data_IF_438164473239
#
_entry.id   IF_438164473239
#
_cell.length_a   1.000
_cell.length_b   1.000
_cell.length_c   1.000
_cell.angle_alpha   90.00
_cell.angle_beta   90.00
_cell.angle_gamma   90.00
#
_symmetry.space_group_name_H-M   'P 1'
#
loop_
_entity.id
_entity.type
_entity.pdbx_description
1 polymer ?
#
# COMPACT_ATOMS: atom_id res chain seq x y z
N UNK A 1 -49.06 24.09 -52.94
CA UNK A 1 -49.35 23.89 -51.53
C UNK A 1 -49.30 25.12 -50.93
N UNK A 2 -49.70 25.40 -49.77
CA UNK A 2 -49.67 26.92 -49.10
C UNK A 2 -49.65 26.59 -47.53
N UNK A 3 -48.25 27.49 -46.99
CA UNK A 3 -48.21 27.61 -46.08
C UNK A 3 -48.63 28.64 -45.27
N UNK A 4 -49.41 28.39 -43.68
CA UNK A 4 -49.70 29.49 -43.30
C UNK A 4 -49.23 29.07 -41.73
N UNK A 5 -49.17 30.29 -40.40
CA UNK A 5 -49.59 30.04 -38.98
C UNK A 5 -50.76 29.60 -38.96
N UNK A 6 -51.13 28.79 -37.86
CA UNK A 6 -52.46 28.32 -37.15
C UNK A 6 -53.82 29.63 -37.28
N UNK A 7 -53.21 30.88 -37.76
CA UNK A 7 -54.39 32.18 -37.91
C UNK A 7 -54.45 32.02 -38.83
N UNK A 8 -53.99 31.48 -40.19
CA UNK A 8 -54.56 31.53 -41.17
C UNK A 8 -53.56 32.79 -42.15
N UNK A 9 -52.11 33.52 -41.27
CA UNK A 9 -51.40 34.11 -42.12
C UNK A 9 -50.10 33.92 -42.09
N UNK A 10 -49.44 34.75 -43.20
CA UNK A 10 -48.13 34.55 -43.35
C UNK A 10 -47.20 35.13 -42.71
N UNK A 11 -47.71 35.87 -41.67
CA UNK A 11 -46.97 36.56 -40.61
C UNK A 11 -47.99 36.46 -39.16
N UNK A 12 -46.31 36.20 -37.94
CA UNK A 12 -47.05 35.50 -36.79
C UNK A 12 -46.04 36.74 -35.94
N UNK A 13 -46.73 37.04 -35.01
CA UNK A 13 -45.59 38.00 -33.80
C UNK A 13 -45.92 38.29 -32.19
N UNK A 14 -45.02 37.62 -31.78
CA UNK A 14 -45.48 37.56 -30.00
C UNK A 14 -44.69 38.61 -29.81
N UNK A 15 -44.67 38.61 -28.33
CA UNK A 15 -43.57 39.11 -27.17
C UNK A 15 -41.86 38.91 -27.93
N UNK A 16 -42.21 37.56 -28.24
CA UNK A 16 -40.39 36.63 -27.82
C UNK A 16 -40.25 36.72 -29.23
N UNK A 17 -41.14 36.63 -30.47
CA UNK A 17 -40.71 36.25 -31.93
C UNK A 17 -41.70 36.99 -32.26
N UNK A 18 -40.58 37.84 -33.48
CA UNK A 18 -41.65 37.97 -35.21
C UNK A 18 -41.21 36.98 -36.26
N UNK A 19 -42.37 36.71 -36.79
CA UNK A 19 -41.87 35.63 -37.46
C UNK A 19 -42.90 35.30 -38.88
N UNK A 20 -41.95 34.94 -39.97
CA UNK A 20 -42.49 35.29 -41.39
C UNK A 20 -42.97 33.96 -42.52
N UNK A 21 -43.83 33.34 -43.14
CA UNK A 21 -43.61 32.40 -44.14
C UNK A 21 -43.68 32.74 -45.87
N UNK A 22 -43.15 32.69 -46.13
CA UNK A 22 -43.05 32.59 -47.66
C UNK A 22 -43.50 31.31 -48.66
N UNK A 23 -43.59 31.03 -49.96
CA UNK A 23 -43.87 29.83 -50.25
C UNK A 23 -42.79 28.48 -50.15
N UNK A 24 -41.53 28.66 -49.71
CA UNK A 24 -40.45 27.61 -49.54
C UNK A 24 -39.59 28.30 -48.14
N UNK A 25 -39.83 28.93 -47.42
CA UNK A 25 -39.22 29.25 -46.41
C UNK A 25 -39.94 29.91 -45.20
N UNK A 26 -39.63 29.59 -44.04
CA UNK A 26 -40.16 29.73 -42.80
C UNK A 26 -39.16 30.45 -41.74
N UNK A 27 -39.27 31.84 -41.67
CA UNK A 27 -38.15 33.02 -41.00
C UNK A 27 -38.53 33.77 -39.73
N UNK A 28 -38.16 33.63 -38.55
CA UNK A 28 -37.99 34.10 -37.18
C UNK A 28 -36.69 35.25 -36.93
N UNK A 29 -37.10 35.92 -36.32
CA UNK A 29 -36.48 37.17 -35.78
C UNK A 29 -37.09 37.35 -34.29
N UNK A 30 -36.24 37.08 -33.27
CA UNK A 30 -36.27 37.49 -32.02
C UNK A 30 -36.81 38.89 -31.24
N UNK A 31 -37.47 39.21 -30.50
CA UNK A 31 -37.72 40.43 -30.04
C UNK A 31 -37.97 40.58 -28.70
N UNK A 32 -37.87 39.04 -28.01
CA UNK A 32 -37.55 39.03 -26.79
C UNK A 32 -37.21 38.06 -25.96
N UNK A 33 -36.93 37.53 -24.74
CA UNK A 33 -36.35 36.35 -24.61
C UNK A 33 -37.05 35.69 -23.70
N UNK A 34 -37.14 34.10 -23.94
CA UNK A 34 -37.48 33.09 -23.58
C UNK A 34 -38.33 32.14 -24.19
N UNK A 35 -38.79 31.03 -24.39
CA UNK A 35 -39.57 30.14 -25.02
C UNK A 35 -41.48 30.98 -25.43
N UNK A 36 -41.21 30.80 -26.97
CA UNK A 36 -42.32 30.19 -27.82
C UNK A 36 -42.99 29.79 -28.83
N UNK A 37 -43.93 29.31 -29.07
CA UNK A 37 -44.42 28.22 -29.94
C UNK A 37 -45.08 29.35 -31.40
N UNK A 38 -44.41 28.72 -32.41
CA UNK A 38 -45.45 28.99 -33.47
C UNK A 38 -45.86 27.33 -34.28
N UNK A 39 -47.33 27.46 -34.57
CA UNK A 39 -47.92 26.29 -35.63
C UNK A 39 -48.33 26.51 -36.77
N UNK A 40 -47.09 25.99 -37.29
CA UNK A 40 -47.28 25.89 -39.03
C UNK A 40 -48.14 24.91 -39.77
N UNK A 41 -48.96 25.64 -40.32
CA UNK A 41 -50.30 24.46 -41.33
C UNK A 41 -49.68 24.56 -42.95
N UNK A 42 -49.33 23.68 -42.88
CA UNK A 42 -49.50 22.61 -44.68
C UNK A 42 -50.81 22.24 -45.36
N UNK A 43 -51.00 23.65 -46.78
CA UNK A 43 -52.44 22.74 -47.12
C UNK A 43 -52.13 22.33 -48.12
N UNK A 44 -52.55 21.49 -48.87
CA UNK A 44 -52.99 21.62 -50.79
C UNK A 44 -54.43 21.58 -50.93
N UNK A 45 -55.13 22.49 -50.55
CA UNK A 45 -56.16 22.84 -50.66
C UNK A 45 -57.80 21.70 -50.36
N UNK A 46 -57.40 20.68 -50.01
CA UNK A 46 -58.03 19.69 -49.71
C UNK A 46 -57.86 18.78 -48.47
N UNK A 47 -56.44 19.21 -47.84
CA UNK A 47 -56.09 18.14 -47.11
C UNK A 47 -54.88 18.98 -46.12
N UNK A 48 -55.01 19.28 -44.77
CA UNK A 48 -54.35 20.31 -43.82
C UNK A 48 -53.27 19.32 -42.98
N UNK A 49 -52.41 19.61 -42.87
CA UNK A 49 -51.41 19.03 -41.46
C UNK A 49 -50.57 19.91 -40.72
N UNK A 50 -50.38 19.62 -39.28
CA UNK A 50 -50.20 21.41 -38.67
C UNK A 50 -48.75 20.32 -38.09
N UNK A 51 -47.62 21.46 -37.72
CA UNK A 51 -47.05 21.34 -37.30
C UNK A 51 -45.87 22.35 -35.83
N UNK A 52 -45.92 21.78 -35.16
CA UNK A 52 -45.67 23.16 -34.06
C UNK A 52 -44.13 22.84 -33.63
N UNK A 53 -43.07 24.04 -33.56
CA UNK A 53 -41.99 24.58 -33.50
C UNK A 53 -42.10 25.25 -31.99
N UNK A 54 -41.44 24.91 -31.08
CA UNK A 54 -41.19 25.26 -30.33
C UNK A 54 -39.55 26.09 -29.84
N UNK A 55 -39.73 27.09 -30.15
CA UNK A 55 -38.57 28.07 -30.17
C UNK A 55 -37.60 28.71 -28.94
N UNK A 56 -36.73 28.41 -28.61
CA UNK A 56 -36.67 29.28 -27.21
C UNK A 56 -35.45 30.51 -27.43
N UNK A 57 -35.73 31.51 -27.63
CA UNK A 57 -35.01 32.86 -28.16
C UNK A 57 -34.33 33.13 -26.88
N UNK A 58 -33.39 32.72 -27.27
CA UNK A 58 -31.94 32.98 -26.10
C UNK A 58 -30.92 34.34 -26.49
N UNK A 59 -30.98 35.62 -25.25
CA UNK A 59 -29.99 36.37 -25.49
C UNK A 59 -29.12 36.40 -26.48
N UNK A 60 -28.61 37.01 -27.52
CA UNK A 60 -27.34 36.80 -27.86
C UNK A 60 -26.95 37.88 -27.03
N UNK A 61 -25.60 37.38 -25.96
CA UNK A 61 -24.88 38.08 -25.20
C UNK A 61 -24.60 39.13 -25.79
N UNK A 62 -24.88 40.37 -25.70
CA UNK A 62 -23.91 41.77 -25.81
C UNK A 62 -23.09 41.03 -25.26
N UNK A 63 -21.45 41.05 -25.95
CA UNK A 63 -20.25 41.56 -24.89
C UNK A 63 -20.20 42.54 -24.50
N UNK A 64 -20.31 42.11 -22.73
CA UNK A 64 -20.11 42.86 -21.80
C UNK A 64 -19.06 43.40 -21.52
N UNK A 65 -18.55 44.44 -22.00
CA UNK A 65 -16.81 45.12 -21.18
C UNK A 65 -17.19 45.25 -19.96
N UNK A 66 -16.88 43.75 -19.41
CA UNK A 66 -16.52 43.13 -18.26
C UNK A 66 -15.21 43.36 -18.54
N UNK A 67 -14.43 44.57 -17.01
CA UNK A 67 -13.35 44.31 -17.79
C UNK A 67 -12.58 42.57 -17.29
N UNK A 68 -12.26 41.84 -17.83
CA UNK A 68 -12.06 40.90 -17.65
C UNK A 68 -10.80 40.95 -16.36
N UNK A 69 -11.27 39.98 -15.63
CA UNK A 69 -10.51 39.61 -13.90
C UNK A 69 -9.39 38.57 -14.09
N UNK A 70 -8.15 38.73 -13.69
CA UNK A 70 -6.98 37.85 -13.85
C UNK A 70 -7.64 36.35 -12.78
N UNK A 71 -7.27 35.71 -13.80
CA UNK A 71 -7.80 34.14 -12.93
C UNK A 71 -6.83 34.18 -11.35
N UNK A 72 -7.16 33.52 -10.61
CA UNK A 72 -6.42 33.09 -9.27
C UNK A 72 -6.00 31.69 -9.29
N UNK A 73 -4.65 31.82 -9.26
CA UNK A 73 -3.89 30.25 -9.81
C UNK A 73 -3.73 29.94 -8.10
N UNK A 74 -3.91 28.74 -7.66
CA UNK A 74 -3.80 27.84 -6.41
C UNK A 74 -3.39 26.75 -6.59
N UNK A 75 -1.68 27.02 -6.14
CA UNK A 75 -1.03 25.42 -6.43
C UNK A 75 -0.81 24.48 -5.41
N UNK A 76 -1.52 25.16 -4.63
CA UNK A 76 -1.80 24.48 -3.15
C UNK A 76 -0.91 24.79 -1.99
N UNK A 77 -0.64 23.80 -1.03
CA UNK A 77 -0.08 23.94 0.44
C UNK A 77 1.83 23.12 -0.08
N UNK A 78 2.44 23.99 0.68
CA UNK A 78 4.14 23.72 0.75
C UNK A 78 3.58 22.26 1.44
N UNK A 79 4.71 21.23 1.24
CA UNK A 79 4.91 20.10 1.68
C UNK A 79 5.99 19.80 1.40
N UNK A 80 6.19 18.69 2.30
CA UNK A 80 7.93 17.96 2.40
C UNK A 80 7.31 16.04 2.02
N UNK A 81 8.52 15.87 1.01
CA UNK A 81 8.09 14.68 0.51
C UNK A 81 9.68 14.10 0.45
N UNK A 82 9.90 12.56 0.36
CA UNK A 82 11.17 11.79 -0.05
C UNK A 82 11.51 11.68 -1.17
N UNK A 83 12.71 11.66 -2.00
CA UNK A 83 13.47 11.20 -3.00
C UNK A 83 12.06 9.93 -3.85
N UNK A 84 11.85 10.38 -4.52
CA UNK A 84 10.92 9.38 -5.22
C UNK A 84 9.50 8.61 -5.16
N UNK A 85 9.21 9.47 -4.01
CA UNK A 85 7.73 9.51 -3.45
C UNK A 85 6.77 10.22 -4.40
N UNK A 86 5.66 9.45 -5.23
CA UNK A 86 4.22 10.17 -5.72
C UNK A 86 4.33 11.53 -5.15
N UNK A 87 3.87 12.54 -5.66
CA UNK A 87 3.45 13.50 -5.60
C UNK A 87 2.36 14.01 -6.39
N UNK A 88 1.31 14.41 -5.42
CA UNK A 88 -0.32 15.19 -6.35
C UNK A 88 0.05 15.94 -6.21
N UNK A 89 0.15 17.54 -7.10
CA UNK A 89 -0.52 18.87 -7.17
C UNK A 89 -1.68 18.98 -7.81
N UNK A 90 -2.33 19.87 -6.84
CA UNK A 90 -3.75 20.19 -7.32
C UNK A 90 -4.29 21.14 -7.35
N UNK A 91 -4.69 21.94 -8.60
CA UNK A 91 -4.94 23.24 -8.59
C UNK A 91 -6.39 23.54 -8.90
N UNK A 92 -7.03 22.24 -8.34
CA UNK A 92 -8.77 22.64 -8.49
C UNK A 92 -9.33 23.24 -7.04
N UNK A 93 -8.47 24.18 -6.56
CA UNK A 93 -9.10 25.59 -5.83
C UNK A 93 -8.74 27.02 -6.73
N UNK A 94 -7.82 26.77 -7.70
CA UNK A 94 -7.70 27.63 -8.61
C UNK A 94 -8.87 28.39 -9.39
N UNK A 95 -9.69 29.42 -9.31
CA UNK A 95 -10.93 30.17 -9.61
C UNK A 95 -10.40 31.42 -10.61
N UNK A 96 -11.54 31.93 -11.78
CA UNK A 96 -11.35 33.21 -11.94
C UNK A 96 -12.79 33.52 -11.61
N UNK A 97 -13.34 34.76 -11.25
CA UNK A 97 -14.32 35.32 -10.68
C UNK A 97 -15.72 35.82 -11.59
N UNK A 98 -14.71 35.63 -12.93
CA UNK A 98 -15.63 35.85 -14.34
C UNK A 98 -16.49 34.76 -14.76
N UNK A 99 -15.74 33.59 -14.04
CA UNK A 99 -16.20 32.23 -14.60
C UNK A 99 -15.49 31.47 -15.83
N UNK A 100 -14.38 32.48 -16.45
CA UNK A 100 -13.86 32.43 -17.74
C UNK A 100 -12.69 31.43 -17.62
N UNK A 101 -12.69 30.04 -16.24
CA UNK A 101 -11.07 29.28 -16.25
C UNK A 101 -11.83 27.96 -17.23
N UNK A 102 -10.98 27.62 -17.89
CA UNK A 102 -11.34 26.18 -19.03
C UNK A 102 -11.11 25.52 -18.00
N UNK A 103 -12.26 24.28 -18.24
CA UNK A 103 -11.97 22.83 -17.53
C UNK A 103 -10.77 21.58 -18.35
N UNK A 104 -9.95 22.36 -19.50
CA UNK A 104 -9.07 21.84 -20.27
C UNK A 104 -7.56 21.51 -19.90
N UNK A 105 -7.09 20.95 -19.49
CA UNK A 105 -5.63 20.37 -18.84
C UNK A 105 -4.96 21.66 -19.57
N UNK A 106 -4.51 22.26 -20.94
CA UNK A 106 -4.00 23.01 -21.28
C UNK A 106 -3.92 24.40 -20.54
N UNK A 107 -4.62 24.78 -19.86
CA UNK A 107 -4.94 26.12 -19.18
C UNK A 107 -4.02 25.94 -17.86
N UNK A 108 -3.79 24.82 -17.29
CA UNK A 108 -2.98 24.64 -16.17
C UNK A 108 -1.32 23.84 -16.40
N UNK A 109 -0.46 25.24 -16.21
CA UNK A 109 0.96 24.29 -17.08
C UNK A 109 1.57 24.31 -15.50
N UNK A 110 2.07 23.42 -15.37
CA UNK A 110 3.14 23.59 -13.64
C UNK A 110 4.73 23.28 -14.97
N UNK A 111 5.05 24.40 -13.79
CA UNK A 111 6.70 24.43 -14.20
C UNK A 111 7.48 24.34 -13.54
N UNK A 112 9.12 23.95 -13.14
CA UNK A 112 9.84 23.77 -12.06
C UNK A 112 11.23 24.66 -12.86
N UNK A 113 11.75 25.86 -12.02
CA UNK A 113 12.83 26.13 -12.97
C UNK A 113 12.80 26.60 -14.28
N UNK A 114 11.84 27.07 -14.22
CA UNK A 114 10.98 27.61 -15.52
C UNK A 114 10.84 26.32 -16.92
N UNK A 115 10.89 25.67 -16.54
CA UNK A 115 10.78 23.82 -17.43
C UNK A 115 9.02 23.58 -17.33
N UNK A 116 8.94 23.05 -18.63
CA UNK A 116 7.48 22.50 -17.92
C UNK A 116 7.55 21.06 -17.82
N UNK A 117 7.14 20.99 -16.46
CA UNK A 117 6.84 19.80 -16.07
C UNK A 117 5.57 18.73 -16.21
N UNK A 118 4.75 19.12 -16.48
CA UNK A 118 3.38 18.87 -16.45
C UNK A 118 2.24 19.96 -16.61
N UNK A 119 0.81 18.82 -17.32
CA UNK A 119 -0.19 19.84 -17.39
C UNK A 119 -1.42 19.87 -16.53
N UNK A 120 -2.47 20.00 -16.45
CA UNK A 120 -3.84 19.72 -15.93
C UNK A 120 -4.04 20.22 -14.43
N UNK A 121 -5.39 20.05 -14.08
CA UNK A 121 -5.75 20.39 -12.53
C UNK A 121 -5.42 19.22 -11.55
N UNK A 122 -4.95 17.85 -12.09
CA UNK A 122 -4.01 17.27 -11.22
C UNK A 122 -3.19 17.15 -11.73
N UNK A 123 -1.97 16.49 -11.20
CA UNK A 123 -0.66 16.27 -11.79
C UNK A 123 -0.20 15.69 -10.82
N UNK A 124 0.54 14.32 -11.15
CA UNK A 124 1.64 13.23 -10.79
C UNK A 124 2.55 13.18 -11.26
N UNK A 125 3.45 13.45 -10.21
CA UNK A 125 5.01 13.73 -10.84
C UNK A 125 5.70 13.55 -9.15
N UNK A 126 7.00 13.28 -9.40
CA UNK A 126 8.30 12.40 -8.66
C UNK A 126 9.44 13.64 -8.20
N UNK A 127 9.78 13.75 -7.41
CA UNK A 127 11.42 14.79 -7.41
C UNK A 127 12.11 13.41 -7.68
N UNK A 128 13.41 13.62 -7.72
CA UNK A 128 14.55 12.72 -7.72
C UNK A 128 16.19 13.09 -7.03
N UNK A 129 16.07 14.62 -6.68
CA UNK A 129 17.34 15.20 -6.00
C UNK A 129 16.41 15.35 -4.79
N UNK A 130 17.06 15.46 -3.59
CA UNK A 130 16.97 16.55 -2.27
C UNK A 130 17.36 17.43 -2.69
N UNK A 131 16.67 18.73 -1.40
CA UNK A 131 16.38 20.12 -1.32
C UNK A 131 15.12 20.59 -1.44
N UNK A 132 15.00 21.85 -1.75
CA UNK A 132 13.90 22.85 -2.06
C UNK A 132 13.44 23.15 -3.77
N UNK A 133 12.41 22.51 -3.53
CA UNK A 133 12.42 22.22 -4.91
C UNK A 133 10.99 23.64 -5.29
N UNK A 134 10.83 24.43 -6.01
CA UNK A 134 10.02 25.42 -6.53
C UNK A 134 9.28 25.02 -7.23
N UNK A 135 7.88 24.56 -7.35
CA UNK A 135 7.06 24.39 -8.24
C UNK A 135 5.83 25.69 -8.61
N UNK A 136 5.82 25.57 -9.49
CA UNK A 136 4.92 27.05 -10.39
C UNK A 136 3.77 26.77 -10.92
N UNK A 137 2.42 27.08 -10.63
CA UNK A 137 1.55 26.88 -11.05
C UNK A 137 1.22 28.21 -12.56
N UNK A 138 1.41 27.94 -13.45
CA UNK A 138 0.85 29.41 -14.28
C UNK A 138 -1.01 28.58 -14.68
N UNK A 139 -1.82 29.65 -14.74
CA UNK A 139 -3.20 29.71 -15.01
C UNK A 139 -3.39 30.44 -16.13
N UNK A 140 -3.87 30.22 -17.24
CA UNK A 140 -4.89 31.20 -18.35
C UNK A 140 -6.33 31.14 -18.32
N UNK A 141 -6.82 31.88 -18.33
CA UNK A 141 -8.05 32.17 -18.42
C UNK A 141 -8.93 32.04 -20.03
N UNK A 142 -9.59 32.11 -20.63
CA UNK A 142 -10.48 32.14 -21.81
C UNK A 142 -9.85 33.54 -22.86
N UNK A 143 -9.99 34.47 -21.83
CA UNK A 143 -9.24 35.80 -22.12
C UNK A 143 -8.08 36.15 -22.73
N UNK A 144 -7.35 34.74 -22.13
CA UNK A 144 -5.46 34.53 -21.96
C UNK A 144 -4.93 35.47 -21.26
N UNK A 145 -5.54 36.00 -19.88
CA UNK A 145 -5.12 36.17 -18.80
C UNK A 145 -4.40 35.35 -18.46
N UNK A 146 -3.30 35.45 -17.65
CA UNK A 146 -2.28 34.72 -16.77
C UNK A 146 -1.92 34.65 -15.56
N UNK A 147 -2.30 33.86 -14.55
CA UNK A 147 -1.89 34.13 -12.96
C UNK A 147 -1.03 33.08 -12.85
N UNK A 148 -0.23 33.15 -11.59
CA UNK A 148 0.89 32.29 -11.15
C UNK A 148 0.83 32.23 -9.73
N UNK A 149 1.11 31.02 -9.19
CA UNK A 149 1.65 30.64 -7.78
C UNK A 149 2.01 29.70 -7.63
N UNK A 150 2.95 29.67 -6.38
CA UNK A 150 3.97 28.30 -6.47
C UNK A 150 3.80 27.79 -4.90
N UNK A 151 4.58 26.51 -5.17
CA UNK A 151 4.16 25.39 -4.15
C UNK A 151 5.59 24.86 -3.66
N UNK A 152 6.11 24.81 -2.22
CA UNK A 152 7.60 24.40 -2.28
C UNK A 152 6.95 22.95 -1.67
N UNK A 153 8.40 22.68 -1.96
CA UNK A 153 7.94 20.82 -2.26
C UNK A 153 10.01 21.05 -1.23
N UNK A 154 9.54 20.72 0.09
CA UNK A 154 10.84 20.06 0.72
C UNK A 154 11.08 18.24 0.55
N UNK A 155 12.09 18.30 -0.39
CA UNK A 155 12.51 16.81 -1.05
C UNK A 155 13.83 16.75 -0.08
N UNK A 156 13.63 15.38 0.87
CA UNK A 156 14.28 15.11 1.65
C UNK A 156 15.37 13.92 1.35
N UNK A 157 16.85 13.37 1.13
CA UNK A 157 17.07 12.60 1.32
C UNK A 157 16.61 11.06 2.05
N UNK A 158 17.35 9.89 1.79
CA UNK A 158 16.55 9.05 2.02
C UNK A 158 18.23 8.10 3.25
N UNK A 159 17.55 9.01 4.56
CA UNK A 159 18.53 8.89 5.81
C UNK A 159 18.14 8.20 6.60
N UNK A 160 17.78 6.40 5.94
CA UNK A 160 17.93 5.23 6.85
C UNK A 160 19.23 4.20 6.45
N UNK A 161 19.43 3.23 7.40
CA UNK A 161 20.50 2.97 6.93
C UNK A 161 21.80 2.83 6.41
N UNK A 162 22.52 3.89 7.34
CA UNK A 162 23.69 4.98 7.21
C UNK A 162 25.07 3.43 7.47
N UNK A 163 26.18 3.80 6.50
CA UNK A 163 27.13 2.42 6.68
C UNK A 163 26.87 0.97 6.12
N UNK A 164 25.64 1.02 6.21
CA UNK A 164 25.21 -0.26 5.23
C UNK A 164 25.13 -0.51 4.38
N UNK A 165 25.76 -1.31 3.32
CA UNK A 165 25.64 -1.29 2.03
C UNK A 165 23.75 -1.89 1.30
N UNK A 166 23.09 -1.54 1.96
CA UNK A 166 21.92 -1.50 1.62
C UNK A 166 21.42 -0.85 0.86
N UNK A 167 21.06 -1.00 -0.41
CA UNK A 167 20.66 -0.01 -1.73
C UNK A 167 18.88 -0.21 -1.24
N UNK A 168 17.93 -1.40 -0.95
CA UNK A 168 16.47 -1.41 -0.50
C UNK A 168 16.43 -1.31 0.90
N UNK A 169 15.23 -0.79 1.63
CA UNK A 169 14.93 -0.48 2.57
C UNK A 169 13.48 0.08 2.57
N UNK A 170 12.37 -0.07 3.88
CA UNK A 170 11.65 0.59 3.56
C UNK A 170 12.02 2.38 4.04
N UNK A 171 10.98 2.69 3.83
CA UNK A 171 11.07 4.76 4.02
C UNK A 171 11.01 5.00 5.09
N UNK A 172 9.89 4.39 6.45
CA UNK A 172 9.33 4.62 7.54
C UNK A 172 9.96 4.29 8.58
N UNK A 173 11.14 2.96 8.38
CA UNK A 173 11.59 2.35 9.08
C UNK A 173 12.86 3.73 10.46
N UNK A 174 12.45 2.63 11.39
CA UNK A 174 13.29 3.34 12.39
C UNK A 174 14.76 2.52 12.70
N UNK A 175 15.00 1.69 11.69
CA UNK A 175 15.98 0.63 12.13
C UNK A 175 17.33 1.59 10.87
N UNK A 176 18.51 1.86 11.39
CA UNK A 176 19.62 3.08 10.80
C UNK A 176 20.94 1.88 10.62
N UNK A 177 21.25 0.81 11.39
CA UNK A 177 22.29 0.11 11.10
C UNK A 177 22.02 -1.73 11.01
N UNK A 178 23.03 -2.10 10.37
CA UNK A 178 23.27 -3.96 10.67
C UNK A 178 23.02 -4.40 11.56
N UNK A 179 22.61 -5.71 11.67
CA UNK A 179 22.77 -6.44 13.05
C UNK A 179 24.42 -6.29 13.76
N UNK A 180 24.87 -6.40 14.65
CA UNK A 180 24.45 -5.85 16.02
C UNK A 180 23.85 -4.46 15.99
N UNK A 181 22.11 -4.13 16.12
CA UNK A 181 22.18 -3.08 16.19
C UNK A 181 21.55 -2.55 17.42
N UNK A 182 21.24 -3.45 18.33
CA UNK A 182 20.19 -3.04 19.18
C UNK A 182 19.47 -1.62 19.35
N UNK A 183 18.78 -1.38 18.14
CA UNK A 183 17.78 -0.65 17.75
C UNK A 183 16.06 -1.03 17.79
N UNK A 184 15.27 -0.03 17.74
CA UNK A 184 14.11 -0.88 17.52
C UNK A 184 13.24 -1.04 19.24
N UNK A 185 12.19 -1.14 19.33
CA UNK A 185 11.47 -1.80 20.59
C UNK A 185 11.90 -3.31 20.82
N UNK A 186 12.28 -3.50 22.23
CA UNK A 186 11.90 -5.09 22.43
C UNK A 186 11.00 -5.76 22.19
N UNK A 187 11.08 -6.91 21.80
CA UNK A 187 9.85 -7.40 21.46
C UNK A 187 10.14 -9.23 22.02
N UNK A 188 9.35 -9.51 22.51
CA UNK A 188 9.08 -11.02 23.24
C UNK A 188 8.55 -11.84 22.19
N UNK A 189 8.96 -12.27 20.80
CA UNK A 189 7.82 -13.73 20.72
C UNK A 189 8.25 -15.23 21.04
N UNK A 190 9.30 -15.48 20.43
CA UNK A 190 9.93 -16.48 21.57
C UNK A 190 10.45 -16.32 22.67
N UNK A 191 11.48 -15.67 21.87
CA UNK A 191 12.73 -14.79 23.22
C UNK A 191 13.00 -13.35 22.96
N UNK A 192 13.54 -12.61 23.78
CA UNK A 192 13.53 -10.89 23.57
C UNK A 192 14.62 -10.72 22.83
N UNK A 193 14.46 -10.20 21.88
CA UNK A 193 14.95 -9.23 21.09
C UNK A 193 14.67 -8.02 20.56
N UNK A 194 15.78 -7.00 20.02
CA UNK A 194 15.71 -5.49 19.47
C UNK A 194 14.73 -6.06 17.75
N UNK A 195 13.57 -5.23 17.93
CA UNK A 195 13.16 -5.37 16.37
C UNK A 195 13.93 -5.27 15.32
N UNK A 196 14.77 -4.02 15.26
CA UNK A 196 15.36 -4.07 13.80
C UNK A 196 16.68 -4.93 14.22
N UNK A 197 17.07 -5.70 15.32
CA UNK A 197 17.89 -6.94 15.16
C UNK A 197 16.53 -8.25 14.20
N UNK A 198 15.77 -8.36 14.82
CA UNK A 198 15.04 -9.31 14.09
C UNK A 198 14.68 -8.91 12.71
N UNK A 199 14.31 -8.23 12.40
CA UNK A 199 13.89 -7.75 11.15
C UNK A 199 14.85 -6.95 9.73
N UNK A 200 15.83 -6.80 10.29
CA UNK A 200 17.09 -6.22 9.60
C UNK A 200 17.30 -6.09 8.30
N UNK A 201 16.11 -5.08 8.59
CA UNK A 201 15.93 -4.14 6.73
C UNK A 201 17.35 -3.43 6.07
N UNK A 202 18.21 -2.99 7.11
CA UNK A 202 19.20 -2.34 6.65
C UNK A 202 20.54 -3.19 6.23
N UNK A 203 20.03 -4.52 6.45
CA UNK A 203 20.90 -5.63 5.81
C UNK A 203 21.22 -5.64 4.05
N UNK A 204 22.72 -5.33 3.87
CA UNK A 204 22.24 -5.49 1.93
C UNK A 204 22.97 -6.53 1.65
N UNK A 205 23.11 -7.67 2.36
CA UNK A 205 22.82 -8.61 2.25
C UNK A 205 21.90 -10.08 1.78
N UNK A 206 20.80 -9.18 1.79
CA UNK A 206 19.55 -9.21 1.26
C UNK A 206 18.89 -8.64 0.64
N UNK A 207 19.69 -7.93 -0.01
CA UNK A 207 19.36 -7.14 -1.47
C UNK A 207 19.32 -7.92 -2.89
N UNK A 208 20.25 -8.80 -2.94
CA UNK A 208 19.72 -9.46 -3.79
C UNK A 208 18.70 -10.72 -4.34
N UNK A 209 17.72 -10.83 -2.98
CA UNK A 209 16.49 -11.12 -3.38
C UNK A 209 15.29 -10.33 -3.55
N UNK A 210 15.69 -8.87 -3.29
CA UNK A 210 14.81 -7.80 -3.37
C UNK A 210 15.18 -7.76 -5.19
N UNK A 211 16.43 -7.79 -5.71
CA UNK A 211 16.88 -7.36 -7.12
C UNK A 211 16.30 -9.09 -8.11
N UNK A 212 16.48 -10.23 -7.05
CA UNK A 212 15.59 -10.93 -8.23
C UNK A 212 14.12 -11.49 -8.54
N UNK A 213 13.73 -10.36 -7.57
CA UNK A 213 11.98 -10.23 -7.28
C UNK A 213 11.69 -9.27 -8.64
N UNK A 214 12.29 -8.19 -8.45
CA UNK A 214 12.33 -7.27 -9.54
C UNK A 214 12.93 -7.65 -11.07
N UNK A 215 13.54 -8.61 -11.25
CA UNK A 215 14.02 -9.62 -12.41
C UNK A 215 12.59 -10.13 -12.63
N UNK A 216 12.20 -10.81 -11.73
CA UNK A 216 10.96 -11.45 -12.45
C UNK A 216 9.56 -10.59 -13.02
N UNK A 217 9.67 -9.60 -12.34
CA UNK A 217 8.49 -8.52 -12.62
C UNK A 217 8.45 -7.90 -13.75
N UNK A 218 9.95 -7.26 -14.27
CA UNK A 218 10.44 -6.68 -15.63
C UNK A 218 10.17 -7.55 -16.68
N UNK A 219 10.67 -9.11 -16.53
CA UNK A 219 10.27 -9.97 -17.58
C UNK A 219 11.99 -10.64 -17.81
N UNK A 220 12.63 -10.30 -17.40
CA UNK A 220 14.00 -10.81 -17.09
C UNK A 220 13.92 -12.38 -16.82
N UNK A 221 14.33 -12.91 -18.08
CA UNK A 221 14.81 -14.95 -17.73
C UNK A 221 15.60 -15.29 -16.57
N UNK A 222 14.74 -16.09 -15.53
CA UNK A 222 15.55 -16.85 -14.99
C UNK A 222 16.34 -18.13 -15.51
N UNK A 223 17.19 -19.17 -14.77
CA UNK A 223 17.52 -20.48 -15.47
C UNK A 223 17.51 -21.24 -14.02
N UNK A 224 17.22 -20.94 -13.46
CA UNK A 224 16.82 -22.01 -12.16
C UNK A 224 15.43 -22.28 -12.29
N UNK A 225 15.26 -23.70 -11.87
CA UNK A 225 13.59 -24.51 -12.26
C UNK A 225 12.89 -23.50 -11.22
N UNK A 226 13.33 -23.77 -9.70
CA UNK A 226 12.67 -23.19 -9.43
C UNK A 226 11.92 -22.12 -8.94
N UNK A 227 13.26 -20.90 -9.01
CA UNK A 227 13.14 -19.74 -8.85
C UNK A 227 11.71 -18.86 -10.51
N UNK A 228 12.48 -20.09 -11.65
CA UNK A 228 11.27 -20.04 -12.75
C UNK A 228 9.55 -20.07 -12.08
N UNK A 229 9.69 -21.70 -11.38
CA UNK A 229 8.38 -21.59 -10.73
C UNK A 229 7.81 -20.57 -9.79
N UNK A 230 8.37 -19.92 -8.85
CA UNK A 230 7.91 -19.04 -7.73
C UNK A 230 7.59 -17.72 -8.79
N UNK A 231 8.39 -17.37 -10.21
CA UNK A 231 8.81 -16.31 -10.72
C UNK A 231 7.22 -16.59 -11.60
N UNK A 232 6.51 -17.77 -11.91
CA UNK A 232 5.60 -17.98 -13.27
C UNK A 232 4.18 -17.77 -12.27
N UNK A 233 4.49 -18.29 -10.71
CA UNK A 233 3.29 -17.94 -9.99
C UNK A 233 3.03 -16.52 -9.46
N UNK A 234 3.97 -15.63 -8.99
CA UNK A 234 3.90 -13.97 -9.04
C UNK A 234 3.41 -13.66 -10.58
N UNK A 235 4.14 -14.20 -11.57
CA UNK A 235 2.95 -13.22 -12.74
C UNK A 235 1.76 -13.53 -12.91
N UNK A 236 1.23 -14.73 -13.07
CA UNK A 236 0.06 -15.29 -12.96
C UNK A 236 -1.02 -14.76 -11.74
N UNK A 237 -0.70 -14.50 -9.98
CA UNK A 237 -1.50 -14.01 -9.04
C UNK A 237 -1.44 -12.92 -9.30
N UNK A 238 -0.51 -11.50 -9.57
CA UNK A 238 -0.47 -10.14 -9.55
C UNK A 238 -1.77 -9.39 -9.60
N UNK A 239 -2.46 -9.82 -10.98
CA UNK A 239 -3.84 -9.44 -11.82
C UNK A 239 -2.44 -8.09 -12.53
N UNK A 240 -1.37 -8.48 -12.75
CA UNK A 240 -0.70 -7.13 -13.49
C UNK A 240 -0.15 -6.22 -12.71
N UNK A 241 -0.26 -6.19 -11.48
CA UNK A 241 0.47 -5.30 -10.55
C UNK A 241 1.62 -5.66 -10.16
N UNK A 242 2.61 -4.73 -10.88
CA UNK A 242 4.22 -5.17 -10.45
C UNK A 242 4.56 -5.69 -8.99
N UNK A 243 4.45 -4.50 -7.69
CA UNK A 243 4.61 -4.32 -6.87
C UNK A 243 3.86 -5.56 -5.99
N UNK A 244 2.25 -6.08 -6.83
CA UNK A 244 1.98 -7.66 -6.26
C UNK A 244 2.72 -8.50 -6.78
N UNK A 245 3.20 -8.22 -8.17
CA UNK A 245 4.27 -9.77 -8.26
C UNK A 245 5.56 -9.61 -7.41
N UNK A 246 6.27 -8.57 -7.15
CA UNK A 246 7.37 -8.91 -6.56
C UNK A 246 7.03 -9.58 -5.28
N UNK A 247 6.40 -9.21 -4.68
CA UNK A 247 5.74 -9.34 -2.99
C UNK A 247 5.24 -11.22 -3.03
N UNK A 248 4.56 -11.54 -4.40
CA UNK A 248 4.18 -13.16 -4.61
C UNK A 248 5.28 -14.09 -4.86
N UNK A 249 6.21 -13.43 -5.59
CA UNK A 249 7.74 -13.95 -5.92
C UNK A 249 8.23 -14.19 -4.44
N UNK A 250 8.66 -13.43 -3.67
CA UNK A 250 9.73 -13.54 -2.00
C UNK A 250 8.41 -14.58 -1.09
N UNK A 251 7.17 -14.10 -1.13
CA UNK A 251 6.33 -15.04 -0.88
C UNK A 251 6.23 -16.66 -1.07
N UNK A 252 5.98 -16.89 -2.65
CA UNK A 252 6.46 -18.21 -2.86
C UNK A 252 7.59 -18.37 -2.74
N UNK A 253 8.79 -17.82 -2.74
CA UNK A 253 10.33 -18.47 -2.67
C UNK A 253 10.46 -18.98 -1.05
N UNK A 254 9.92 -18.31 -0.16
CA UNK A 254 10.08 -18.70 1.06
C UNK A 254 8.95 -19.58 1.49
N UNK A 255 7.27 -19.76 1.17
CA UNK A 255 6.84 -20.69 1.01
C UNK A 255 6.93 -22.27 0.41
N UNK A 256 5.69 -22.81 -0.53
CA UNK A 256 6.17 -23.84 -1.22
C UNK A 256 6.99 -23.84 -2.40
N UNK A 257 7.58 -22.82 -2.78
CA UNK A 257 8.93 -22.77 -3.25
C UNK A 257 10.31 -22.90 -2.89
N UNK A 258 10.16 -22.87 -1.89
CA UNK A 258 11.37 -23.14 -1.41
C UNK A 258 12.59 -22.61 -1.70
N UNK A 259 12.88 -21.14 -2.13
CA UNK A 259 14.17 -21.18 -2.95
C UNK A 259 15.25 -20.91 -2.16
N UNK A 260 15.11 -19.96 -0.92
CA UNK A 260 15.54 -19.21 0.22
C UNK A 260 15.87 -19.85 1.66
N UNK A 261 15.17 -20.72 2.03
CA UNK A 261 14.91 -21.53 3.43
C UNK A 261 14.19 -22.32 3.15
N UNK A 262 14.65 -24.04 2.91
CA UNK A 262 14.67 -25.20 2.41
C UNK A 262 14.53 -26.13 3.35
N UNK A 263 14.52 -26.21 4.79
CA UNK A 263 13.44 -26.96 5.64
C UNK A 263 13.17 -25.94 6.82
N UNK A 264 12.08 -26.57 7.40
CA UNK A 264 11.18 -26.54 8.48
C UNK A 264 11.95 -27.37 10.17
N UNK A 265 12.03 -26.17 10.71
CA UNK A 265 12.48 -26.70 12.39
C UNK A 265 11.21 -26.34 13.47
N UNK A 266 10.80 -27.46 13.96
CA UNK A 266 9.61 -27.94 14.18
C UNK A 266 9.75 -27.29 15.94
N UNK A 267 10.88 -27.43 16.31
CA UNK A 267 11.06 -27.64 17.70
C UNK A 267 11.64 -26.04 17.70
N UNK A 268 11.99 -25.53 18.96
CA UNK A 268 13.30 -25.39 19.08
C UNK A 268 14.94 -25.19 19.55
N UNK A 269 15.77 -25.19 18.43
CA UNK A 269 16.78 -25.87 18.99
C UNK A 269 17.47 -24.99 20.56
N UNK A 270 17.75 -26.26 21.15
CA UNK A 270 18.75 -25.68 22.31
C UNK A 270 19.43 -26.56 22.71
N UNK A 271 20.70 -25.95 23.26
CA UNK A 271 22.51 -26.34 23.63
C UNK A 271 21.84 -26.70 24.88
N UNK A 272 22.46 -27.84 24.89
CA UNK A 272 22.38 -29.36 26.14
C UNK A 272 23.08 -28.47 26.88
N UNK A 273 22.57 -28.05 27.88
CA UNK A 273 23.13 -27.82 29.04
C UNK A 273 22.95 -26.07 29.86
N UNK A 274 22.15 -25.66 29.08
CA UNK A 274 21.83 -24.07 28.63
C UNK A 274 20.39 -24.04 29.69
N UNK A 275 20.25 -23.87 31.02
CA UNK A 275 19.03 -24.09 31.32
C UNK A 275 18.31 -23.00 31.54
N UNK A 276 18.79 -21.96 30.98
CA UNK A 276 18.29 -20.69 31.37
C UNK A 276 17.45 -20.18 30.16
N UNK A 277 17.86 -20.90 28.81
CA UNK A 277 17.12 -20.43 27.32
C UNK A 277 16.37 -22.12 26.91
N UNK A 278 16.56 -23.05 28.33
CA UNK A 278 15.80 -23.96 27.96
C UNK A 278 14.79 -24.86 29.34
N UNK A 279 14.00 -24.47 29.70
CA UNK A 279 13.26 -25.05 30.87
C UNK A 279 12.90 -25.91 30.46
N UNK A 280 13.47 -26.56 31.92
CA UNK A 280 13.32 -28.62 31.85
C UNK A 280 11.94 -29.33 31.56
N UNK A 281 11.42 -29.94 30.90
CA UNK A 281 10.13 -29.88 30.75
C UNK A 281 9.66 -29.63 29.60
N UNK A 282 9.48 -28.20 28.43
CA UNK A 282 9.17 -28.22 27.69
C UNK A 282 9.14 -28.27 26.37
N UNK A 283 7.97 -29.55 25.53
CA UNK A 283 8.30 -30.60 24.66
C UNK A 283 8.75 -29.84 23.17
N UNK A 284 8.74 -28.43 23.24
CA UNK A 284 9.06 -27.47 22.36
C UNK A 284 10.73 -27.57 21.93
N UNK A 285 11.58 -27.93 22.80
CA UNK A 285 13.17 -27.54 22.79
C UNK A 285 13.74 -29.13 22.74
N UNK A 286 14.54 -28.90 21.54
CA UNK A 286 15.51 -30.84 21.39
C UNK A 286 17.48 -29.89 21.01
N UNK A 287 17.75 -30.73 21.73
CA UNK A 287 19.14 -31.02 21.84
C UNK A 287 19.79 -31.60 20.54
N UNK A 288 18.47 -32.49 19.53
CA UNK A 288 19.09 -32.62 17.66
C UNK A 288 18.45 -31.84 16.78
N UNK A 289 18.47 -31.48 16.18
CA UNK A 289 17.85 -31.02 14.91
C UNK A 289 18.08 -32.33 14.36
N UNK A 290 16.51 -32.26 13.60
CA UNK A 290 16.77 -33.45 12.39
C UNK A 290 16.45 -31.92 10.84
N UNK A 291 17.05 -31.07 10.41
CA UNK A 291 17.16 -30.98 9.26
C UNK A 291 17.22 -32.22 8.14
N UNK A 292 16.29 -32.15 7.10
CA UNK A 292 17.05 -33.74 6.30
C UNK A 292 18.07 -33.11 5.05
N UNK A 293 17.83 -31.62 5.03
CA UNK A 293 18.49 -31.32 3.59
C UNK A 293 19.52 -30.28 4.31
N UNK A 294 19.72 -29.79 5.13
CA UNK A 294 20.90 -28.50 5.53
C UNK A 294 21.95 -28.97 6.65
N UNK A 295 22.92 -28.76 6.15
CA UNK A 295 24.25 -29.15 6.90
C UNK A 295 24.81 -28.03 7.84
N UNK A 296 24.61 -26.77 7.97
CA UNK A 296 24.97 -25.52 8.86
C UNK A 296 24.49 -25.33 10.00
N UNK A 297 22.67 -26.29 10.28
CA UNK A 297 22.55 -26.01 11.84
C UNK A 297 23.04 -27.55 12.70
N UNK A 298 23.95 -28.01 11.49
CA UNK A 298 24.21 -29.47 12.38
C UNK A 298 25.90 -29.02 12.86
N UNK A 299 26.26 -28.11 12.18
CA UNK A 299 27.70 -27.83 12.89
C UNK A 299 27.53 -26.60 14.11
N UNK A 300 26.69 -26.17 14.37
CA UNK A 300 26.32 -25.00 15.55
C UNK A 300 27.20 -25.63 16.63
N UNK A 301 28.04 -25.00 17.51
CA UNK A 301 28.43 -25.94 18.63
C UNK A 301 27.74 -25.29 20.46
N UNK A 302 27.01 -26.15 20.45
CA UNK A 302 26.23 -26.64 21.66
C UNK A 302 27.37 -27.15 22.76
N UNK A 303 28.19 -26.30 23.08
CA UNK A 303 28.82 -26.17 24.63
C UNK A 303 29.02 -25.18 25.54
N UNK A 304 28.55 -25.99 26.85
CA UNK A 304 29.20 -25.57 27.84
C UNK A 304 30.58 -25.82 28.49
N UNK A 305 31.59 -24.77 28.36
CA UNK A 305 32.23 -24.85 28.67
C UNK A 305 32.62 -23.61 29.44
N UNK A 306 33.43 -23.30 30.82
CA UNK A 306 33.63 -22.23 31.21
C UNK A 306 34.62 -21.27 31.08
N UNK A 307 35.73 -21.86 29.73
CA UNK A 307 36.82 -21.24 29.21
C UNK A 307 36.68 -20.48 28.23
N UNK A 308 34.97 -20.53 27.69
CA UNK A 308 34.59 -19.90 26.14
C UNK A 308 33.39 -19.39 26.33
N UNK A 309 32.88 -17.76 27.07
CA UNK A 309 32.18 -16.74 26.87
C UNK A 309 30.72 -17.30 26.40
N UNK A 310 30.04 -16.54 27.26
CA UNK A 310 28.62 -15.90 27.09
C UNK A 310 27.43 -16.69 26.51
N UNK A 311 26.66 -17.17 27.27
CA UNK A 311 25.51 -18.03 26.69
C UNK A 311 24.15 -17.11 25.76
N UNK A 312 24.23 -18.35 25.02
CA UNK A 312 23.34 -17.68 23.75
C UNK A 312 23.81 -16.55 22.54
N UNK A 313 24.73 -16.44 22.43
CA UNK A 313 25.41 -15.03 21.72
C UNK A 313 25.28 -15.45 20.17
N UNK A 314 25.03 -14.99 18.83
CA UNK A 314 25.88 -15.01 17.60
C UNK A 314 27.11 -14.58 17.07
N UNK A 315 28.29 -15.58 17.12
CA UNK A 315 29.55 -14.66 16.77
C UNK A 315 29.88 -14.49 15.69
N UNK A 316 29.42 -15.57 14.60
CA UNK A 316 29.77 -15.35 13.35
C UNK A 316 29.14 -15.49 12.09
N UNK A 317 28.90 -14.77 11.23
CA UNK A 317 27.99 -14.77 10.07
C UNK A 317 28.87 -15.82 9.04
N UNK A 318 29.94 -16.10 9.31
CA UNK A 318 31.32 -17.03 8.02
C UNK A 318 31.66 -18.33 8.75
N UNK A 319 31.74 -18.23 10.20
CA UNK A 319 32.33 -19.42 11.06
C UNK A 319 31.13 -19.70 11.96
N UNK A 320 30.19 -20.25 11.13
CA UNK A 320 29.08 -21.49 12.05
C UNK A 320 29.08 -21.97 13.26
N UNK A 321 30.30 -22.79 13.30
CA UNK A 321 30.31 -23.34 14.27
C UNK A 321 31.13 -22.59 15.11
N UNK A 322 31.25 -21.62 15.15
CA UNK A 322 31.95 -20.74 16.69
C UNK A 322 30.30 -19.96 17.83
N UNK A 323 29.29 -20.30 16.87
CA UNK A 323 28.10 -20.11 17.34
C UNK A 323 27.31 -20.57 18.20
N UNK A 324 26.43 -20.27 19.29
CA UNK A 324 26.26 -20.88 20.64
C UNK A 324 24.89 -20.53 21.06
N UNK A 325 23.60 -20.60 19.78
CA UNK A 325 22.78 -19.67 19.88
C UNK A 325 21.88 -20.71 19.61
N UNK A 326 20.09 -20.39 20.20
CA UNK A 326 19.21 -21.24 20.54
C UNK A 326 18.45 -20.41 19.18
N UNK A 327 18.11 -21.68 18.47
CA UNK A 327 17.47 -21.41 17.28
C UNK A 327 15.60 -21.17 17.28
N UNK A 328 15.35 -19.80 18.50
CA UNK A 328 14.80 -19.42 18.85
C UNK A 328 13.98 -18.29 18.14
N UNK A 329 14.48 -17.39 17.69
CA UNK A 329 14.32 -16.30 16.62
C UNK A 329 15.51 -15.38 16.67
N UNK A 330 16.84 -16.27 14.73
CA UNK A 330 17.63 -15.72 14.69
C UNK A 330 17.29 -14.61 13.97
N UNK A 331 18.08 -13.50 13.32
CA UNK A 331 17.79 -12.41 12.91
C UNK A 331 17.88 -12.75 11.28
N UNK A 332 17.27 -11.96 10.64
CA UNK A 332 16.66 -12.49 9.40
C UNK A 332 17.93 -12.51 8.26
N UNK A 333 19.09 -11.70 8.03
CA UNK A 333 19.94 -12.21 7.49
C UNK A 333 20.85 -13.36 7.71
N UNK A 334 21.01 -13.45 8.71
CA UNK A 334 21.70 -15.32 9.20
C UNK A 334 20.78 -16.18 9.01
N UNK A 335 19.33 -16.09 9.48
CA UNK A 335 18.39 -17.19 8.83
C UNK A 335 18.43 -17.33 7.46
N UNK A 336 18.18 -16.33 6.49
CA UNK A 336 18.49 -16.32 5.22
C UNK A 336 19.74 -16.80 4.67
N UNK A 337 20.65 -15.77 5.13
CA UNK A 337 21.92 -16.18 4.21
C UNK A 337 23.11 -17.28 5.02
N UNK A 338 22.57 -17.61 5.82
CA UNK A 338 23.71 -18.25 6.73
C UNK A 338 23.06 -19.94 6.81
N UNK A 339 21.45 -19.36 8.03
CA UNK A 339 20.98 -20.85 8.14
C UNK A 339 20.81 -21.57 6.77
N UNK A 340 19.75 -20.99 5.98
CA UNK A 340 18.63 -21.51 4.97
C UNK A 340 17.30 -22.10 5.56
N UNK A 341 17.39 -21.86 6.81
CA UNK A 341 16.33 -22.60 7.49
C UNK A 341 15.65 -21.70 8.98
N UNK A 342 14.66 -22.03 9.27
CA UNK A 342 14.45 -22.01 11.01
C UNK A 342 12.94 -22.46 11.13
N UNK A 343 12.74 -21.38 12.44
CA UNK A 343 11.16 -21.75 12.62
C UNK A 343 9.99 -21.12 12.12
N UNK A 344 8.75 -21.20 12.62
CA UNK A 344 7.49 -19.81 11.69
C UNK A 344 7.92 -19.11 12.44
N UNK A 345 8.39 -18.48 13.18
CA UNK A 345 9.25 -17.01 13.44
C UNK A 345 9.94 -16.32 12.37
N UNK A 346 11.05 -17.25 12.88
CA UNK A 346 12.03 -16.96 11.30
C UNK A 346 11.63 -16.64 9.68
N UNK A 347 10.98 -17.82 9.13
CA UNK A 347 10.32 -17.59 7.89
C UNK A 347 9.04 -16.63 7.70
N UNK A 348 8.59 -15.73 9.01
CA UNK A 348 7.39 -15.18 8.75
C UNK A 348 8.63 -13.97 9.07
N UNK A 349 9.58 -13.59 9.99
CA UNK A 349 10.35 -12.44 9.93
C UNK A 349 10.88 -12.33 8.73
N UNK A 350 11.91 -13.08 7.93
CA UNK A 350 12.06 -13.25 6.80
C UNK A 350 11.48 -12.54 5.58
N UNK A 351 9.82 -12.71 5.57
CA UNK A 351 9.07 -12.61 4.77
C UNK A 351 8.41 -11.24 4.90
N UNK A 352 8.15 -10.62 6.70
CA UNK A 352 8.16 -9.21 6.28
C UNK A 352 9.00 -8.37 6.52
N UNK A 353 10.24 -8.82 6.19
CA UNK A 353 11.91 -7.70 6.74
C UNK A 353 11.88 -7.89 4.71
N UNK A 354 11.34 -9.19 3.95
CA UNK A 354 12.21 -8.88 3.00
C UNK A 354 10.58 -7.99 1.87
N UNK A 355 9.45 -8.00 2.21
CA UNK A 355 8.48 -7.03 1.99
C UNK A 355 8.33 -5.66 2.40
N UNK A 356 9.07 -5.19 3.13
CA UNK A 356 9.38 -4.04 3.93
C UNK A 356 10.52 -3.39 3.16
N UNK A 357 11.79 -4.10 2.49
CA UNK A 357 12.41 -3.98 2.18
C UNK A 357 12.11 -4.12 0.33
N UNK A 358 11.05 -4.28 -0.17
CA UNK A 358 10.54 -3.46 -1.30
C UNK A 358 9.11 -2.69 -1.44
N UNK A 359 9.06 -2.18 -0.14
CA UNK A 359 8.59 -0.70 0.26
C UNK A 359 7.33 -1.02 0.66
N UNK A 360 7.14 -1.81 0.85
CA UNK A 360 5.27 -2.36 1.59
C UNK A 360 5.46 -1.30 2.83
N UNK A 361 4.62 -0.55 3.33
CA UNK A 361 4.10 0.41 4.40
C UNK A 361 4.14 -0.19 5.97
N UNK A 362 4.43 -0.33 6.77
CA UNK A 362 4.58 -0.44 8.08
C UNK A 362 3.40 -1.27 8.41
N UNK A 363 2.62 -0.85 8.04
CA UNK A 363 0.92 -0.90 8.26
C UNK A 363 0.44 -1.78 7.05
N UNK A 364 1.07 -2.19 6.36
CA UNK A 364 0.51 -3.11 5.23
C UNK A 364 1.06 -4.27 5.39
N UNK A 365 1.95 -4.84 6.57
CA UNK A 365 2.45 -6.05 6.60
C UNK A 365 2.75 -6.08 7.58
N UNK A 366 2.80 -7.43 8.61
CA UNK A 366 2.86 -7.78 9.83
C UNK A 366 3.73 -9.25 10.05
N UNK A 367 4.45 -9.29 11.26
CA UNK A 367 4.50 -10.85 11.46
C UNK A 367 3.36 -10.60 12.51
N UNK A 368 2.66 -12.13 12.66
CA UNK A 368 1.71 -12.24 13.50
C UNK A 368 2.09 -13.51 14.44
N UNK A 369 2.12 -13.08 15.77
CA UNK A 369 2.26 -14.21 16.64
C UNK A 369 1.03 -15.11 16.98
N UNK A 370 1.02 -15.84 16.91
CA UNK A 370 0.34 -16.84 17.67
C UNK A 370 -0.12 -18.04 18.47
N UNK A 371 -0.88 -18.84 19.17
CA UNK A 371 -0.53 -19.93 20.06
C UNK A 371 0.28 -21.06 18.94
N UNK A 372 1.33 -21.52 19.40
CA UNK A 372 1.96 -22.44 18.74
C UNK A 372 2.37 -22.03 17.85
N UNK A 373 2.65 -21.19 17.12
CA UNK A 373 2.77 -20.73 15.19
C UNK A 373 2.53 -19.16 15.13
N UNK A 374 3.36 -18.79 14.00
CA UNK A 374 3.75 -17.60 13.68
C UNK A 374 3.40 -17.68 11.99
N UNK A 375 2.88 -16.61 11.06
CA UNK A 375 1.96 -16.44 10.16
C UNK A 375 2.11 -14.73 10.09
N UNK A 376 1.93 -14.49 8.59
CA UNK A 376 1.99 -13.02 8.03
C UNK A 376 0.39 -12.59 7.80
N UNK A 377 0.35 -11.28 7.76
CA UNK A 377 -0.52 -10.61 7.87
C UNK A 377 -0.17 -9.62 6.22
N UNK A 378 -0.87 -10.02 4.95
CA UNK A 378 0.02 -8.76 4.06
C UNK A 378 -1.29 -7.89 3.46
N UNK A 379 -1.42 -6.98 3.51
CA UNK A 379 -2.39 -5.86 2.52
C UNK A 379 -1.37 -5.85 1.12
N UNK A 380 -1.96 -6.51 0.28
CA UNK A 380 -1.09 -6.74 -1.46
C UNK A 380 -2.05 -5.09 -2.30
N UNK A 381 -1.06 -4.44 -3.23
CA UNK A 381 -1.06 -3.57 -3.63
C UNK A 381 -2.95 -4.07 -4.27
N UNK A 382 -3.80 -2.92 -4.26
CA UNK A 382 -5.19 -2.87 -4.14
C UNK A 382 -6.16 -3.45 -3.71
N UNK A 383 -5.58 -4.09 -2.60
CA UNK A 383 -6.74 -4.96 -1.57
C UNK A 383 -7.08 -4.37 -0.51
N UNK A 384 -8.22 -4.58 -0.63
CA UNK A 384 -9.11 -3.61 0.63
C UNK A 384 -8.85 -4.10 2.30
N UNK A 385 -8.25 -5.84 1.51
CA UNK A 385 -8.18 -6.52 3.30
C UNK A 385 -6.62 -7.13 3.43
N UNK A 386 -6.46 -7.46 4.68
CA UNK A 386 -5.38 -8.50 4.33
C UNK A 386 -5.54 -9.90 4.20
N UNK A 387 -4.55 -10.44 3.41
CA UNK A 387 -4.37 -11.62 3.16
C UNK A 387 -3.48 -12.48 4.36
N UNK A 388 -3.79 -13.54 4.78
CA UNK A 388 -3.21 -14.40 5.76
C UNK A 388 -2.18 -15.20 5.08
N UNK A 389 -0.72 -15.07 5.13
CA UNK A 389 0.41 -15.68 3.91
C UNK A 389 0.77 -16.45 5.45
N UNK A 390 0.89 -18.13 5.00
CA UNK A 390 2.03 -19.12 5.78
C UNK A 390 2.83 -19.38 4.69
N UNK A 391 3.85 -19.32 4.92
CA UNK A 391 5.35 -19.43 4.58
C UNK A 391 6.19 -20.69 5.03
N UNK A 392 5.74 -21.47 6.17
CA UNK A 392 5.35 -22.58 6.97
C UNK A 392 5.38 -24.01 6.59
N UNK A 393 6.44 -24.32 6.26
CA UNK A 393 6.33 -26.05 6.02
C UNK A 393 5.96 -25.64 4.30
N UNK A 394 6.89 -25.45 3.32
CA UNK A 394 7.33 -24.96 1.95
C UNK A 394 6.69 -26.63 1.39
N UNK A 395 5.52 -27.34 1.50
CA UNK A 395 4.67 -28.62 0.80
C UNK A 395 3.25 -27.92 0.51
N UNK A 396 2.99 -26.87 1.43
CA UNK A 396 1.90 -26.83 1.31
C UNK A 396 1.41 -25.08 0.38
N UNK A 397 0.37 -25.49 -0.60
CA UNK A 397 0.20 -23.99 -1.55
C UNK A 397 -0.55 -22.99 -0.65
N UNK A 398 0.55 -21.92 -0.66
CA UNK A 398 0.08 -20.37 -0.79
C UNK A 398 -1.73 -20.17 -1.13
N UNK A 399 -2.47 -20.03 0.13
CA UNK A 399 -3.47 -19.75 -0.38
C UNK A 399 -3.96 -18.14 -0.47
N UNK A 400 -4.10 -17.36 -1.43
CA UNK A 400 -4.56 -15.96 -1.93
C UNK A 400 -5.97 -16.00 -1.56
N UNK A 401 -6.33 -15.10 -1.04
CA UNK A 401 -7.84 -14.83 -0.78
C UNK A 401 -8.36 -15.66 0.28
N UNK A 402 -8.01 -16.34 0.52
CA UNK A 402 -8.84 -18.06 1.89
C UNK A 402 -7.61 -17.98 3.16
N UNK A 403 -8.41 -18.74 3.77
CA UNK A 403 -7.76 -19.33 4.67
C UNK A 403 -6.20 -20.03 4.35
N UNK A 404 -5.50 -20.55 5.24
CA UNK A 404 -4.34 -21.26 4.25
C UNK A 404 -4.74 -22.70 4.61
N UNK A 405 -4.57 -23.59 3.42
CA UNK A 405 -5.02 -24.80 3.81
C UNK A 405 -4.69 -26.13 4.89
N UNK A 406 -4.67 -25.30 6.17
CA UNK A 406 -4.63 -26.12 7.53
C UNK A 406 -5.56 -25.87 8.47
N UNK A 407 -5.54 -26.74 9.78
CA UNK A 407 -6.91 -26.72 10.45
C UNK A 407 -6.46 -25.87 11.59
N UNK A 408 -5.73 -25.37 11.60
CA UNK A 408 -4.95 -24.13 12.41
C UNK A 408 -6.09 -22.85 12.72
N UNK A 409 -6.52 -22.93 13.68
CA UNK A 409 -7.26 -21.56 14.02
C UNK A 409 -6.61 -20.27 13.67
N UNK A 410 -6.56 -19.94 12.40
CA UNK A 410 -5.59 -18.52 12.00
C UNK A 410 -6.00 -16.95 12.84
N UNK A 411 -7.19 -17.32 12.80
CA UNK A 411 -8.18 -15.88 13.08
C UNK A 411 -8.32 -15.84 14.95
N UNK A 412 -8.37 -17.08 15.42
CA UNK A 412 -8.91 -16.93 16.78
C UNK A 412 -7.61 -17.12 17.60
N UNK A 413 -6.33 -17.38 17.11
CA UNK A 413 -5.42 -17.99 17.75
C UNK A 413 -4.36 -16.41 17.80
N UNK A 414 -4.76 -15.49 17.11
CA UNK A 414 -3.71 -14.14 17.04
C UNK A 414 -3.19 -13.86 17.86
N UNK A 415 -2.39 -13.19 18.57
CA UNK A 415 -2.13 -12.46 19.72
C UNK A 415 -1.57 -10.92 19.62
N UNK A 416 -0.38 -11.18 18.71
CA UNK A 416 0.55 -10.06 18.50
C UNK A 416 0.53 -9.80 17.34
N UNK A 417 1.32 -8.25 16.96
CA UNK A 417 1.62 -8.30 15.88
C UNK A 417 2.74 -7.83 15.66
N UNK A 418 3.89 -7.47 14.23
CA UNK A 418 5.74 -7.01 14.81
C UNK A 418 5.63 -6.86 13.46
N UNK A 419 6.80 -5.71 13.14
CA UNK A 419 7.42 -5.46 12.12
C UNK A 419 8.98 -4.66 12.67
N UNK A 420 9.69 -3.99 11.81
CA UNK A 420 10.70 -3.24 12.21
C UNK A 420 10.69 -2.03 12.91
N UNK A 421 9.25 -1.75 12.78
CA UNK A 421 8.61 -0.68 14.06
C UNK A 421 8.52 -1.08 15.26
N UNK A 422 8.61 -2.23 15.57
CA UNK A 422 8.48 -2.80 17.09
C UNK A 422 7.25 -3.49 16.65
N UNK A 423 6.53 -3.67 18.16
CA UNK A 423 5.07 -4.13 18.37
C UNK A 423 4.23 -2.80 17.58
N UNK A 424 3.05 -3.50 16.75
CA UNK A 424 1.84 -2.83 16.18
C UNK A 424 0.38 -3.11 16.65
N UNK A 425 -0.16 -2.47 16.15
CA UNK A 425 -1.75 -2.85 16.43
C UNK A 425 -2.13 -4.12 15.26
N UNK A 426 -2.37 -5.24 15.76
CA UNK A 426 -2.73 -6.00 14.47
C UNK A 426 -4.23 -5.76 14.29
N UNK A 427 -4.49 -6.32 12.61
CA UNK A 427 -5.87 -5.64 11.83
C UNK A 427 -6.86 -6.42 12.85
N UNK A 428 -8.13 -5.42 12.74
CA UNK A 428 -9.44 -6.18 12.74
C UNK A 428 -10.04 -7.40 12.20
N UNK A 429 -10.15 -8.26 12.59
CA UNK A 429 -10.55 -9.61 12.18
C UNK A 429 -11.49 -9.13 10.45
N UNK A 430 -12.65 -8.31 10.52
CA UNK A 430 -13.44 -7.83 9.51
C UNK A 430 -12.11 -7.60 8.24
N UNK A 431 -10.95 -6.90 8.15
CA UNK A 431 -10.39 -6.18 7.01
C UNK A 431 -9.26 -7.63 7.34
N UNK A 432 -9.61 -9.00 7.30
CA UNK A 432 -9.27 -9.95 7.08
C UNK A 432 -9.62 -10.80 6.29
N UNK A 433 -9.39 -11.25 4.88
CA UNK A 433 -9.73 -12.50 3.62
C UNK A 433 -9.94 -13.79 5.21
N UNK A 434 -11.02 -14.14 4.97
CA UNK A 434 -11.57 -15.55 5.90
C UNK A 434 -11.56 -15.12 6.89
N UNK A 435 -11.62 -14.14 7.86
CA UNK A 435 -11.71 -13.80 9.51
C UNK A 435 -13.12 -13.16 9.40
N UNK A 436 -13.79 -12.84 8.55
CA UNK A 436 -15.49 -12.11 8.69
C UNK A 436 -16.01 -13.26 9.31
N UNK A 437 -17.08 -13.03 10.44
CA UNK A 437 -17.63 -13.55 11.28
C UNK A 437 -17.13 -14.71 12.09
N UNK A 438 -15.65 -14.31 12.56
CA UNK A 438 -15.26 -15.04 13.78
C UNK A 438 -15.46 -14.50 15.02
N UNK A 439 -15.44 -14.90 16.13
CA UNK A 439 -16.37 -14.57 17.23
C UNK A 439 -15.32 -14.47 18.03
N UNK A 440 -14.62 -12.90 18.26
CA UNK A 440 -13.60 -13.19 19.59
C UNK A 440 -14.31 -12.89 20.87
N UNK A 441 -13.33 -13.24 21.91
CA UNK A 441 -13.38 -12.83 23.73
C UNK A 441 -13.10 -11.58 23.94
N UNK A 442 -13.85 -11.22 25.06
CA UNK A 442 -13.28 -9.37 24.95
C UNK A 442 -11.93 -9.45 25.56
N UNK A 443 -11.65 -10.31 26.31
CA UNK A 443 -10.09 -10.50 26.74
C UNK A 443 -8.85 -10.22 25.55
N UNK A 444 -9.68 -11.10 24.39
CA UNK A 444 -8.39 -11.09 23.37
C UNK A 444 -8.35 -9.85 22.30
N UNK A 445 -9.83 -9.29 22.56
CA UNK A 445 -9.93 -8.09 21.80
C UNK A 445 -9.38 -7.09 22.48
N UNK A 446 -9.63 -7.22 23.27
CA UNK A 446 -8.83 -5.86 24.66
C UNK A 446 -6.95 -5.99 23.99
N UNK A 447 -6.34 -7.11 24.18
CA UNK A 447 -5.02 -7.97 23.97
C UNK A 447 -4.73 -7.28 22.37
N UNK A 448 -5.16 -7.32 21.78
CA UNK A 448 -5.13 -6.32 20.19
C UNK A 448 -4.99 -4.96 19.93
N UNK A 449 -6.10 -4.49 19.98
CA UNK A 449 -6.21 -2.86 20.56
C UNK A 449 -5.09 -2.15 21.53
N UNK A 450 -4.00 -3.02 21.78
CA UNK A 450 -3.26 -2.48 22.53
C UNK A 450 -3.36 -1.07 24.12
N UNK A 451 -4.49 -1.89 24.72
CA UNK A 451 -4.83 -1.02 25.72
C UNK A 451 -3.78 -1.07 26.84
N UNK A 452 -3.18 -0.14 26.95
CA UNK A 452 -2.39 0.02 28.21
C UNK A 452 -3.20 0.45 29.95
N UNK A 453 -3.78 -1.00 29.79
CA UNK A 453 -4.16 -1.25 31.18
C UNK A 453 -3.08 -2.10 31.93
N UNK A 454 -2.14 -1.36 31.97
CA UNK A 454 -1.42 -2.06 33.47
C UNK A 454 -2.14 -2.13 34.70
N UNK A 455 -2.94 -2.94 35.14
CA UNK A 455 -3.69 -3.16 36.35
C UNK A 455 -4.80 -3.02 36.27
N UNK A 456 -5.85 -2.69 35.32
CA UNK A 456 -7.30 -2.56 35.91
C UNK A 456 -7.89 -3.81 35.16
N UNK A 457 -7.58 -4.28 34.36
CA UNK A 457 -8.42 -5.36 33.64
C UNK A 457 -8.89 -6.52 34.65
N UNK A 458 -7.44 -7.19 35.28
CA UNK A 458 -6.96 -8.26 35.62
C UNK A 458 -8.12 -7.87 37.14
N UNK A 459 -7.79 -6.87 37.68
CA UNK A 459 -8.08 -6.40 39.36
C UNK A 459 -9.89 -6.50 39.35
N UNK A 460 -10.43 -6.24 37.88
CA UNK A 460 -12.15 -6.12 37.64
C UNK A 460 -12.69 -7.15 37.53
N UNK A 461 -12.38 -8.42 36.31
CA UNK A 461 -12.00 -9.55 36.30
C UNK A 461 -12.57 -10.43 37.36
N UNK A 462 -11.27 -10.52 38.25
CA UNK A 462 -11.20 -10.95 39.98
C UNK A 462 -12.59 -10.81 40.90
N UNK A 463 -12.61 -9.46 40.83
CA UNK A 463 -13.71 -8.96 41.39
C UNK A 463 -15.35 -9.68 41.15
N UNK A 464 -15.59 -9.50 39.90
CA UNK A 464 -16.89 -10.12 39.03
C UNK A 464 -16.44 -11.69 39.82
N UNK A 465 -15.76 -12.33 39.08
CA UNK A 465 -15.39 -13.79 39.49
C UNK A 465 -15.56 -14.39 40.99
N UNK A 466 -16.02 -13.60 41.96
CA UNK A 466 -15.90 -13.43 43.01
C UNK A 466 -17.23 -13.07 43.80
N UNK A 467 -17.47 -11.90 42.94
CA UNK A 467 -19.34 -11.68 43.20
C UNK A 467 -20.16 -12.63 42.86
N UNK A 468 -19.83 -13.44 41.35
CA UNK A 468 -20.47 -14.21 40.92
C UNK A 468 -20.33 -15.58 41.67
N UNK A 469 -19.71 -15.85 42.77
CA UNK A 469 -19.39 -16.86 43.57
C UNK A 469 -20.20 -16.81 45.28
N UNK A 470 -21.08 -15.56 45.37
CA UNK A 470 -21.87 -15.18 46.07
C UNK A 470 -22.89 -15.15 46.32
#
# INVERSE_FOLDING_TARGET
MSFTFSNGLTEYSSNVLDCSITESTFFCVAKGTGPDAVDIVASDGEKTNEMIFSIEAIRQETISLQENTFPVANAGKDTVVLIGQDVVLDASQSYDVDGNLPSLNDAFIWKERGMIIGKGRILKTKFTTSGTHIVTLEVTDLAGSTSKDSVTMRVREKSNCVNTNAVYYPQDTQCTKKWPSKEGELIAINSESYSCDLFEVCDGGLDHIIEEAIDCCDGTPFLDSKRSGSCAFANRNSGGNVNACQALYVIKGFGDGAVYMQDYFYSEMCCYGIRELCPAGFPLYTPRPLPLTDTNPTSLQCRTSADNRILGEWVSDTRIDLNNIALQDTHTGATVNVLSTGTCVDYNAATVTLLRKLGFKSTDVFLVEATNHAYSLVKLPLDRKYTLIDTTGNSEPISIGGLPPQNYPYCENMLNCYNDMGRAICPELKDIKGCSGVKESILKQSSRIGFKTKKIGEDVFGRLLEEARR
#
